data_IF_585224203055
#
_entry.id   IF_585224203055
#
_cell.length_a   1.000
_cell.length_b   1.000
_cell.length_c   1.000
_cell.angle_alpha   90.00
_cell.angle_beta   90.00
_cell.angle_gamma   90.00
#
_symmetry.space_group_name_H-M   'P 1'
#
loop_
_entity.id
_entity.type
_entity.pdbx_description
1 polymer ?
#
# COMPACT_ATOMS: atom_id res chain seq x y z
N UNK A 1 -12.76 6.74 7.87
CA UNK A 1 -12.25 5.95 6.60
C UNK A 1 -11.71 4.35 7.54
N UNK A 2 -12.47 3.28 7.62
CA UNK A 2 -12.18 2.08 8.09
C UNK A 2 -11.15 1.61 7.42
N UNK A 3 -9.87 0.64 8.21
CA UNK A 3 -8.55 0.49 7.62
C UNK A 3 -8.83 -1.20 6.90
N UNK A 4 -8.53 -1.46 5.49
CA UNK A 4 -8.54 -3.07 5.23
C UNK A 4 -7.45 -3.13 4.74
N UNK A 5 -5.89 -2.77 5.54
CA UNK A 5 -4.49 -3.60 5.00
C UNK A 5 -4.50 -4.59 6.11
N UNK A 6 -4.07 -6.45 5.84
CA UNK A 6 -3.57 -7.45 6.22
C UNK A 6 -2.41 -7.12 6.63
N UNK A 7 -1.82 -6.79 7.74
CA UNK A 7 -0.52 -6.74 8.09
C UNK A 7 0.25 -7.54 7.50
N UNK A 8 0.21 -9.17 7.15
CA UNK A 8 1.04 -9.83 6.65
C UNK A 8 1.18 -9.78 4.99
N UNK A 9 -0.10 -8.80 4.65
CA UNK A 9 0.09 -8.89 3.13
C UNK A 9 0.45 -7.84 2.61
N UNK A 10 0.60 -6.51 4.12
CA UNK A 10 1.71 -5.23 4.43
C UNK A 10 3.29 -5.39 4.21
N UNK A 11 3.53 -6.54 4.65
CA UNK A 11 4.79 -7.30 4.78
C UNK A 11 5.15 -8.10 3.78
N UNK A 12 4.56 -8.91 3.45
CA UNK A 12 4.57 -9.69 2.11
C UNK A 12 4.61 -9.02 0.50
N UNK A 13 4.02 -8.13 0.96
CA UNK A 13 3.58 -7.27 -0.39
C UNK A 13 2.95 -7.84 -1.86
N UNK A 14 2.75 -9.08 -1.62
CA UNK A 14 1.97 -10.22 -2.48
C UNK A 14 1.37 -9.18 -3.73
N UNK A 15 1.53 -10.21 -4.77
CA UNK A 15 0.47 -9.41 -5.58
C UNK A 15 -1.02 -9.62 -5.77
N UNK A 16 -1.53 -9.24 -5.36
CA UNK A 16 -3.19 -9.56 -5.61
C UNK A 16 -4.04 -9.14 -6.56
N UNK A 17 -4.31 -10.54 -6.78
CA UNK A 17 -5.16 -11.23 -8.12
C UNK A 17 -6.65 -10.35 -7.71
N UNK A 18 -7.53 -10.34 -6.67
CA UNK A 18 -8.80 -10.00 -6.21
C UNK A 18 -8.80 -9.68 -4.75
N UNK A 19 -9.96 -8.49 -4.41
CA UNK A 19 -10.32 -8.34 -3.04
C UNK A 19 -11.59 -8.20 -3.23
N UNK A 20 -12.31 -8.76 -2.31
CA UNK A 20 -13.76 -9.34 -1.76
C UNK A 20 -14.28 -8.56 -0.52
N UNK A 21 -15.08 -7.52 -0.23
CA UNK A 21 -15.52 -7.48 0.77
C UNK A 21 -17.19 -8.48 1.18
N UNK A 22 -17.65 -8.76 2.24
CA UNK A 22 -18.78 -9.05 2.81
C UNK A 22 -19.73 -8.38 2.10
N UNK A 23 -21.08 -8.99 1.26
CA UNK A 23 -22.12 -8.16 0.75
C UNK A 23 -23.02 -7.52 1.72
N UNK A 24 -22.93 -5.76 1.14
CA UNK A 24 -23.33 -4.89 2.41
C UNK A 24 -22.59 -3.85 3.45
N UNK A 25 -20.69 -4.52 3.40
CA UNK A 25 -19.90 -3.95 3.87
C UNK A 25 -18.88 -3.12 3.13
N UNK A 26 -19.35 -2.79 2.17
CA UNK A 26 -18.81 -2.11 1.27
C UNK A 26 -18.42 -0.81 1.52
N UNK A 27 -18.60 0.35 2.53
CA UNK A 27 -18.74 1.53 2.99
C UNK A 27 -18.61 1.94 4.38
N UNK A 28 -18.28 3.14 4.89
CA UNK A 28 -17.80 3.65 6.72
C UNK A 28 -19.01 3.29 7.29
N UNK A 29 -19.97 3.74 6.23
CA UNK A 29 -21.52 3.81 7.56
C UNK A 29 -22.44 2.26 7.72
N UNK A 30 -21.77 1.58 6.35
CA UNK A 30 -22.37 -0.04 6.86
C UNK A 30 -20.80 -0.28 8.12
N UNK A 31 -19.32 -0.39 7.77
CA UNK A 31 -18.89 -0.77 8.94
C UNK A 31 -19.53 -0.54 10.10
N UNK A 32 -19.06 1.37 10.39
CA UNK A 32 -19.93 1.96 12.01
C UNK A 32 -21.36 1.39 12.48
N UNK A 33 -22.31 0.47 11.29
CA UNK A 33 -23.78 0.13 11.94
C UNK A 33 -22.95 -1.24 12.58
N UNK A 34 -22.04 -2.39 11.53
CA UNK A 34 -21.76 -3.31 11.93
C UNK A 34 -21.12 -3.47 13.42
N UNK A 35 -20.56 -2.36 13.56
CA UNK A 35 -19.67 -2.53 15.09
C UNK A 35 -20.83 -2.12 16.25
N UNK A 36 -21.67 -0.80 15.30
CA UNK A 36 -22.70 -0.67 16.76
C UNK A 36 -23.85 -1.98 17.15
N UNK A 37 -23.73 -2.64 16.13
CA UNK A 37 -24.88 -4.06 16.20
C UNK A 37 -23.90 -5.09 16.53
N UNK A 38 -22.49 -5.13 16.81
CA UNK A 38 -21.99 -6.14 17.25
C UNK A 38 -21.36 -7.24 16.00
N UNK A 39 -22.20 -6.94 14.83
CA UNK A 39 -21.50 -8.00 13.67
C UNK A 39 -20.05 -7.84 13.33
N UNK A 40 -19.56 -6.76 13.36
CA UNK A 40 -18.22 -6.30 13.59
C UNK A 40 -17.51 -6.39 14.59
N UNK A 41 -16.25 -6.68 15.56
CA UNK A 41 -15.79 -6.25 16.60
C UNK A 41 -15.17 -5.42 16.92
N UNK A 42 -14.51 -4.63 15.42
CA UNK A 42 -13.78 -3.45 15.25
C UNK A 42 -13.88 -2.83 13.95
N UNK A 43 -13.87 -1.50 13.75
CA UNK A 43 -14.14 -0.49 12.51
C UNK A 43 -13.28 -0.62 11.75
N UNK A 44 -13.16 -1.88 10.88
CA UNK A 44 -12.12 -2.17 10.01
C UNK A 44 -13.13 -2.61 8.79
N UNK A 45 -12.68 -2.88 7.62
CA UNK A 45 -13.08 -3.55 6.34
C UNK A 45 -12.57 -5.31 6.22
N UNK A 46 -13.65 -6.06 6.95
CA UNK A 46 -13.33 -7.17 6.46
C UNK A 46 -13.16 -8.22 5.69
N UNK A 47 -11.98 -7.65 4.84
CA UNK A 47 -11.79 -8.16 3.37
C UNK A 47 -11.02 -9.38 3.12
N UNK A 48 -10.89 -10.11 1.89
CA UNK A 48 -10.63 -11.32 2.08
C UNK A 48 -9.25 -11.07 0.15
N UNK A 49 -8.75 -10.61 0.92
CA UNK A 49 -7.32 -10.64 -0.38
C UNK A 49 -6.35 -11.51 -0.92
N UNK A 50 -6.77 -11.96 -2.17
CA UNK A 50 -6.46 -13.09 -2.73
C UNK A 50 -5.02 -13.26 -3.58
N UNK A 51 -4.02 -13.78 -3.11
CA UNK A 51 -2.98 -14.26 -4.01
C UNK A 51 -2.88 -15.35 -4.43
N UNK A 52 -1.56 -15.67 -5.48
CA UNK A 52 -1.82 -16.66 -6.03
C UNK A 52 -1.92 -18.07 -5.51
N UNK A 53 -0.95 -18.24 -4.39
CA UNK A 53 -1.50 -19.89 -3.59
C UNK A 53 -1.75 -19.39 -2.35
N UNK A 54 -2.60 -18.29 -1.77
CA UNK A 54 -2.42 -17.36 -0.26
C UNK A 54 -3.77 -16.42 -0.29
N UNK A 55 -4.62 -16.36 0.86
CA UNK A 55 -5.70 -15.69 1.31
C UNK A 55 -5.42 -14.82 2.80
N UNK A 56 -5.63 -13.40 2.58
CA UNK A 56 -5.20 -12.43 3.59
C UNK A 56 -6.43 -12.54 3.94
N UNK A 57 -7.32 -12.60 5.57
CA UNK A 57 -8.34 -12.50 5.54
C UNK A 57 -8.67 -12.04 7.38
N UNK A 58 -9.39 -11.51 7.86
CA UNK A 58 -9.60 -11.23 9.19
C UNK A 58 -10.93 -11.81 9.41
N UNK A 59 -10.94 -13.37 9.52
CA UNK A 59 -12.29 -13.70 10.29
C UNK A 59 -12.57 -13.61 11.40
N UNK A 60 -11.63 -13.49 12.33
CA UNK A 60 -11.89 -13.05 13.80
C UNK A 60 -12.19 -11.85 13.91
N UNK A 61 -12.58 -10.67 13.11
CA UNK A 61 -13.20 -9.50 12.98
C UNK A 61 -14.80 -9.55 13.03
N UNK A 62 -15.47 -10.81 13.25
CA UNK A 62 -16.84 -11.26 13.07
C UNK A 62 -16.96 -11.51 14.22
N UNK A 63 -17.90 -11.15 14.52
CA UNK A 63 -18.66 -10.72 16.17
C UNK A 63 -19.11 -12.25 16.57
N UNK A 64 -19.26 -13.15 15.54
CA UNK A 64 -19.79 -14.36 15.89
C UNK A 64 -19.38 -15.43 15.33
N UNK A 65 -17.78 -15.02 15.19
CA UNK A 65 -17.19 -15.86 14.32
C UNK A 65 -16.65 -16.97 15.36
N UNK A 66 -16.49 -18.16 14.91
CA UNK A 66 -16.25 -19.93 15.85
C UNK A 66 -14.46 -20.19 15.10
N UNK A 67 -13.94 -19.17 14.31
CA UNK A 67 -12.42 -19.32 13.83
C UNK A 67 -11.53 -18.50 14.66
N UNK A 68 -10.82 -19.38 15.61
CA UNK A 68 -10.07 -18.37 16.59
C UNK A 68 -8.93 -17.36 15.63
N UNK A 69 -8.26 -16.65 16.51
CA UNK A 69 -7.33 -15.55 16.46
C UNK A 69 -6.73 -15.59 15.32
N UNK A 70 -6.03 -17.50 15.27
CA UNK A 70 -4.64 -17.55 14.86
C UNK A 70 -4.57 -17.71 13.11
N UNK A 71 -5.60 -17.51 12.58
CA UNK A 71 -6.01 -18.11 11.05
C UNK A 71 -6.36 -16.65 10.04
N UNK A 72 -5.42 -16.08 10.05
CA UNK A 72 -5.48 -14.75 9.21
C UNK A 72 -4.74 -14.95 7.72
N UNK A 73 -3.82 -15.77 8.07
CA UNK A 73 -3.51 -16.27 6.37
C UNK A 73 -3.43 -17.75 6.01
N UNK A 74 -4.41 -17.91 4.62
CA UNK A 74 -4.88 -18.85 4.27
C UNK A 74 -4.26 -19.45 3.24
N UNK A 75 -3.83 -20.85 2.99
CA UNK A 75 -3.60 -21.13 1.49
C UNK A 75 -4.73 -21.61 0.63
N UNK A 76 -4.24 -21.02 -0.21
CA UNK A 76 -5.53 -20.75 -1.30
C UNK A 76 -5.26 -22.32 -2.61
N UNK A 77 -6.12 -22.60 -2.06
CA UNK A 77 -6.21 -24.00 -3.27
C UNK A 77 -7.30 -23.82 -4.56
N UNK A 78 -6.22 -23.55 -5.73
CA UNK A 78 -7.53 -23.58 -6.94
C UNK A 78 -8.29 -23.43 -7.37
N UNK A 79 -9.51 -23.91 -7.51
CA UNK A 79 -10.38 -24.57 -8.56
C UNK A 79 -11.05 -23.88 -9.34
N UNK A 80 -12.16 -24.94 -10.56
CA UNK A 80 -12.55 -24.32 -11.68
C UNK A 80 -13.97 -23.37 -11.47
N UNK A 81 -14.08 -23.59 -10.41
CA UNK A 81 -15.41 -22.73 -10.14
C UNK A 81 -15.18 -21.50 -9.11
N UNK A 82 -14.15 -21.56 -8.76
CA UNK A 82 -13.67 -20.59 -7.61
C UNK A 82 -12.63 -21.04 -6.92
N UNK A 83 -12.95 -21.36 -5.48
CA UNK A 83 -11.16 -21.34 -4.42
C UNK A 83 -11.68 -22.15 -3.10
N UNK A 84 -10.93 -23.36 -2.72
CA UNK A 84 -10.81 -23.19 -1.43
C UNK A 84 -9.69 -22.51 -0.41
N UNK A 85 -10.19 -21.84 0.97
CA UNK A 85 -9.08 -22.09 1.90
C UNK A 85 -8.88 -22.67 2.94
N UNK A 86 -7.84 -23.62 3.01
CA UNK A 86 -7.78 -24.35 4.51
C UNK A 86 -7.25 -23.72 5.85
N UNK A 87 -7.75 -24.42 6.20
CA UNK A 87 -8.10 -23.58 8.15
C UNK A 87 -6.80 -24.11 9.00
N UNK A 88 -6.48 -25.29 8.37
CA UNK A 88 -5.68 -25.96 9.55
C UNK A 88 -4.23 -27.49 8.74
N UNK A 89 -4.74 -26.68 7.31
CA UNK A 89 -3.45 -27.46 6.61
C UNK A 89 -2.89 -26.78 5.30
N UNK A 90 -1.62 -26.96 4.98
CA UNK A 90 -1.07 -26.36 3.34
C UNK A 90 -0.95 -27.38 2.21
N UNK A 91 -1.54 -28.43 2.94
CA UNK A 91 -1.95 -29.32 0.99
C UNK A 91 -2.84 -29.17 0.29
N UNK A 92 -3.31 -28.84 -0.33
CA UNK A 92 -4.49 -29.04 -1.41
C UNK A 92 -4.72 -30.32 -2.04
N UNK A 93 -3.95 -30.76 -2.13
CA UNK A 93 -4.26 -32.51 -2.50
C UNK A 93 -5.11 -33.05 -1.28
N UNK A 94 -5.21 -32.75 0.12
CA UNK A 94 -6.10 -33.11 0.95
C UNK A 94 -7.23 -32.99 0.80
N UNK A 95 -8.27 -33.37 0.02
CA UNK A 95 -9.51 -33.49 0.26
C UNK A 95 -10.41 -33.42 1.56
N UNK A 96 -10.10 -34.09 2.85
CA UNK A 96 -10.61 -33.86 3.86
C UNK A 96 -10.21 -32.84 4.73
N UNK A 97 -9.00 -31.82 4.41
CA UNK A 97 -8.85 -30.62 5.28
C UNK A 97 -10.15 -29.54 5.55
N UNK A 98 -10.14 -29.60 6.84
CA UNK A 98 -11.08 -28.33 7.04
C UNK A 98 -10.98 -27.40 6.18
N UNK A 99 -12.08 -26.70 5.40
CA UNK A 99 -11.79 -25.50 4.75
C UNK A 99 -13.30 -24.83 4.10
N UNK A 100 -12.97 -23.71 3.55
CA UNK A 100 -13.90 -22.59 3.21
C UNK A 100 -13.83 -22.38 1.86
N UNK A 101 -15.34 -23.28 1.18
CA UNK A 101 -15.69 -23.14 -0.31
C UNK A 101 -15.87 -21.78 -0.75
N UNK A 102 -15.28 -21.34 -1.31
CA UNK A 102 -16.08 -19.88 -2.08
C UNK A 102 -16.04 -20.29 -3.73
N UNK A 103 -17.37 -20.17 -4.21
CA UNK A 103 -17.84 -20.28 -5.50
C UNK A 103 -18.27 -19.33 -6.10
N UNK A 104 -18.59 -19.35 -7.30
CA UNK A 104 -19.24 -18.24 -8.58
C UNK A 104 -18.08 -17.34 -9.28
N UNK A 105 -19.01 -16.64 -9.78
CA UNK A 105 -18.24 -15.62 -10.52
C UNK A 105 -17.20 -14.61 -9.95
N UNK A 106 -15.95 -15.30 -10.11
CA UNK A 106 -14.73 -14.77 -9.58
C UNK A 106 -14.57 -13.25 -9.78
N UNK A 107 -15.39 -12.86 -11.12
CA UNK A 107 -15.25 -11.10 -11.26
C UNK A 107 -16.02 -10.61 -11.21
N UNK A 108 -16.98 -11.05 -9.95
CA UNK A 108 -18.26 -10.66 -9.46
C UNK A 108 -18.78 -10.86 -7.67
N UNK A 109 -18.69 -12.11 -7.78
CA UNK A 109 -19.35 -12.15 -6.61
C UNK A 109 -19.01 -13.49 -5.94
N UNK A 110 -18.71 -13.90 -4.24
CA UNK A 110 -18.02 -15.52 -3.97
C UNK A 110 -19.56 -15.95 -3.35
N UNK A 111 -20.03 -17.16 -2.90
CA UNK A 111 -20.85 -17.41 -2.21
C UNK A 111 -19.86 -18.32 -1.60
N UNK A 112 -19.95 -18.57 0.23
CA UNK A 112 -18.93 -19.31 1.03
C UNK A 112 -19.51 -20.27 1.53
N UNK A 113 -20.12 -21.40 1.32
CA UNK A 113 -20.99 -22.45 1.43
C UNK A 113 -21.06 -23.05 3.26
N UNK A 114 -19.48 -22.69 3.58
CA UNK A 114 -19.49 -22.92 5.31
C UNK A 114 -19.32 -21.88 6.43
N UNK A 115 -19.29 -20.70 5.54
CA UNK A 115 -19.13 -19.00 6.01
C UNK A 115 -20.38 -19.39 7.05
N UNK A 116 -21.39 -19.48 7.02
CA UNK A 116 -22.66 -19.41 8.12
C UNK A 116 -22.49 -19.99 9.33
N UNK A 117 -21.95 -21.42 8.84
CA UNK A 117 -21.90 -22.61 10.06
C UNK A 117 -20.63 -21.93 11.14
N UNK A 118 -19.80 -21.01 10.67
CA UNK A 118 -18.74 -20.86 11.65
C UNK A 118 -19.12 -19.20 11.99
N UNK A 119 -19.70 -18.19 11.44
CA UNK A 119 -20.60 -17.07 12.21
C UNK A 119 -19.58 -16.01 11.28
N UNK A 120 -19.05 -15.94 9.95
CA UNK A 120 -19.30 -15.46 9.04
C UNK A 120 -19.88 -15.11 7.77
N UNK A 121 -19.90 -14.09 7.12
CA UNK A 121 -20.52 -14.05 5.60
C UNK A 121 -20.49 -14.99 4.81
N UNK A 122 -21.93 -15.40 4.08
CA UNK A 122 -21.74 -15.88 3.27
C UNK A 122 -21.09 -15.49 1.94
N UNK A 123 -22.12 -14.17 1.44
CA UNK A 123 -21.96 -13.40 0.47
C UNK A 123 -20.65 -12.62 0.54
N UNK A 124 -20.01 -12.56 -0.44
CA UNK A 124 -18.74 -12.04 -0.76
C UNK A 124 -18.93 -10.90 -2.15
N UNK A 125 -18.79 -9.95 -2.45
CA UNK A 125 -18.66 -9.00 -3.53
C UNK A 125 -17.22 -8.38 -3.43
N UNK A 126 -16.80 -8.84 -5.25
CA UNK A 126 -15.36 -8.38 -5.59
C UNK A 126 -15.79 -6.89 -5.74
N UNK A 127 -14.53 -6.76 -5.04
CA UNK A 127 -14.56 -5.11 -5.21
C UNK A 127 -13.46 -4.90 -6.32
N UNK A 128 -13.97 -3.67 -7.53
CA UNK A 128 -13.52 -3.08 -8.51
C UNK A 128 -11.80 -2.99 -8.36
N UNK A 129 -11.25 -3.33 -9.26
CA UNK A 129 -9.13 -3.19 -8.95
C UNK A 129 -10.02 -1.82 -8.97
N UNK A 130 -8.48 -1.19 -8.08
CA UNK A 130 -8.67 0.53 -7.94
C UNK A 130 -8.57 0.97 -9.14
N UNK A 131 -9.11 2.28 -9.26
CA UNK A 131 -9.40 3.00 -10.47
C UNK A 131 -8.11 2.89 -11.62
N UNK A 132 -8.73 2.41 -12.66
CA UNK A 132 -8.02 2.25 -13.55
C UNK A 132 -8.07 3.59 -14.43
N UNK A 133 -7.33 4.43 -14.06
CA UNK A 133 -6.62 5.44 -14.79
C UNK A 133 -5.70 6.03 -15.51
N UNK A 134 -6.15 6.22 -16.98
CA UNK A 134 -5.59 6.06 -17.89
C UNK A 134 -4.56 7.31 -18.10
N UNK A 135 -2.92 6.36 -18.25
CA UNK A 135 -1.86 7.17 -18.12
C UNK A 135 -1.65 7.52 -19.36
N UNK A 136 -0.87 8.89 -19.31
CA UNK A 136 -0.49 10.05 -20.30
C UNK A 136 0.23 9.30 -20.83
N UNK A 137 0.75 9.61 -22.50
CA UNK A 137 2.13 9.06 -23.29
C UNK A 137 3.11 9.21 -22.66
N UNK A 138 4.40 8.17 -22.41
CA UNK A 138 5.26 8.54 -21.37
C UNK A 138 6.25 9.29 -22.64
N UNK A 139 6.90 10.40 -21.48
CA UNK A 139 8.26 11.01 -22.00
C UNK A 139 9.12 11.17 -20.83
N UNK A 140 10.24 10.58 -20.97
CA UNK A 140 11.16 10.75 -19.93
C UNK A 140 11.46 12.14 -19.93
N UNK A 141 12.23 12.66 -21.32
CA UNK A 141 12.95 14.01 -20.93
C UNK A 141 11.85 14.69 -19.84
N UNK A 142 10.09 15.19 -20.94
CA UNK A 142 8.89 15.93 -19.83
C UNK A 142 8.95 15.01 -18.29
N UNK A 143 9.19 13.96 -18.41
CA UNK A 143 9.40 13.48 -16.67
C UNK A 143 10.19 14.18 -15.90
N UNK A 144 11.34 14.41 -16.34
CA UNK A 144 12.85 14.95 -15.41
C UNK A 144 12.33 16.40 -15.32
N UNK A 145 11.56 17.31 -16.67
CA UNK A 145 11.49 18.62 -16.20
C UNK A 145 10.41 18.54 -14.91
N UNK A 146 9.43 17.96 -15.20
CA UNK A 146 8.38 17.79 -14.43
C UNK A 146 8.60 17.43 -12.83
N UNK A 147 9.49 16.60 -12.52
CA UNK A 147 10.11 16.02 -11.49
C UNK A 147 11.23 17.08 -10.98
N UNK A 148 11.98 18.12 -11.74
CA UNK A 148 13.07 18.95 -11.06
C UNK A 148 11.80 20.34 -10.86
N UNK A 149 11.03 20.30 -11.32
CA UNK A 149 10.16 21.38 -11.05
C UNK A 149 9.13 21.07 -9.97
N UNK A 150 8.70 19.61 -9.92
CA UNK A 150 8.27 19.86 -8.87
C UNK A 150 9.09 19.18 -7.27
N UNK A 151 10.34 19.09 -7.60
CA UNK A 151 11.41 18.88 -6.27
C UNK A 151 11.84 20.56 -6.15
N UNK A 152 11.60 21.47 -6.66
CA UNK A 152 11.92 22.57 -6.22
C UNK A 152 11.15 23.25 -5.34
N UNK A 153 10.07 22.92 -5.69
CA UNK A 153 8.24 23.51 -4.65
C UNK A 153 8.20 22.27 -3.38
N UNK A 154 8.88 20.94 -3.73
CA UNK A 154 8.62 20.68 -2.30
C UNK A 154 9.55 20.73 -1.47
N UNK A 155 10.61 21.08 -1.83
CA UNK A 155 11.88 21.88 -1.16
C UNK A 155 11.76 23.29 -0.87
N UNK A 156 10.92 23.73 -1.19
CA UNK A 156 9.98 25.04 -0.46
C UNK A 156 9.32 25.00 0.46
N UNK A 157 8.40 24.37 -0.11
CA UNK A 157 7.06 23.54 0.62
C UNK A 157 7.55 23.10 1.98
N UNK A 158 8.93 22.07 1.85
CA UNK A 158 8.96 21.21 2.76
C UNK A 158 10.22 21.84 4.23
N UNK A 159 10.68 23.32 3.66
CA UNK A 159 11.68 23.82 4.63
C UNK A 159 10.96 24.12 6.22
N UNK A 160 9.70 24.18 6.59
CA UNK A 160 9.29 24.73 8.04
C UNK A 160 9.67 23.06 8.67
N UNK A 161 9.35 22.10 7.85
CA UNK A 161 9.36 20.81 8.55
C UNK A 161 10.70 19.90 8.37
N UNK A 162 11.84 20.22 8.20
CA UNK A 162 12.95 19.94 7.96
C UNK A 162 13.53 19.73 9.44
N UNK A 163 13.65 20.04 10.13
CA UNK A 163 14.15 19.69 11.66
C UNK A 163 13.35 19.61 12.83
N UNK A 164 12.91 18.05 13.28
CA UNK A 164 12.20 17.66 14.12
C UNK A 164 10.60 18.49 14.34
N UNK A 165 10.05 18.76 13.09
CA UNK A 165 8.49 18.43 12.87
C UNK A 165 7.56 17.86 14.08
N UNK A 166 7.03 18.99 14.41
CA UNK A 166 5.90 18.31 15.96
C UNK A 166 4.56 17.80 15.12
N UNK A 167 3.88 16.51 15.82
CA UNK A 167 2.37 16.69 15.42
C UNK A 167 1.57 17.78 15.40
N UNK A 168 1.89 18.80 16.20
CA UNK A 168 1.22 20.36 16.48
C UNK A 168 1.97 21.08 15.21
N UNK A 169 3.02 21.34 14.41
CA UNK A 169 3.00 21.63 12.87
C UNK A 169 2.58 20.73 11.79
N UNK A 170 2.30 19.69 12.01
CA UNK A 170 2.12 18.51 11.06
C UNK A 170 0.49 19.63 10.95
N UNK A 171 -0.19 19.34 11.53
CA UNK A 171 -1.61 19.46 12.14
C UNK A 171 -1.91 21.22 11.58
N UNK A 172 -1.32 21.83 12.03
CA UNK A 172 -1.50 23.40 11.60
C UNK A 172 -0.95 23.83 10.27
N UNK A 173 0.44 23.30 9.91
CA UNK A 173 0.86 24.03 8.31
C UNK A 173 0.87 22.54 7.51
N UNK A 174 0.26 21.41 7.63
CA UNK A 174 0.76 19.72 6.69
C UNK A 174 -0.34 20.75 5.40
N UNK A 175 -1.33 21.55 5.48
CA UNK A 175 -2.21 21.51 4.00
C UNK A 175 -1.53 22.48 3.24
N UNK A 176 -0.49 23.00 3.85
CA UNK A 176 0.98 23.68 2.85
C UNK A 176 1.28 23.43 2.18
N UNK A 177 1.76 21.87 2.23
CA UNK A 177 2.09 21.03 1.26
C UNK A 177 1.66 20.35 0.43
N UNK A 178 -0.13 20.92 -0.17
CA UNK A 178 -1.16 20.22 -0.97
C UNK A 178 -0.40 20.47 -2.43
N UNK A 179 0.05 21.24 -2.68
CA UNK A 179 0.97 21.26 -4.03
C UNK A 179 2.08 20.73 -4.39
N UNK A 180 2.83 19.87 -3.25
CA UNK A 180 3.42 19.29 -3.52
C UNK A 180 3.60 17.75 -3.05
N UNK A 181 2.41 17.44 -2.14
CA UNK A 181 2.01 16.23 -1.60
C UNK A 181 0.54 15.86 -1.59
N UNK A 182 -0.06 14.82 -2.39
CA UNK A 182 -1.16 14.78 -2.19
C UNK A 182 -1.73 14.79 -0.54
N UNK A 183 -2.55 15.20 -0.12
CA UNK A 183 -2.89 15.52 1.59
C UNK A 183 -3.38 13.99 1.72
N UNK A 184 -3.25 13.57 3.04
CA UNK A 184 -3.52 11.77 3.72
C UNK A 184 -3.20 10.86 2.59
N UNK A 185 -2.26 10.69 1.98
CA UNK A 185 -1.60 9.77 0.68
C UNK A 185 -1.18 9.17 2.02
N UNK A 186 -0.13 8.40 1.78
CA UNK A 186 1.29 7.68 2.03
C UNK A 186 1.97 8.32 2.18
N UNK A 187 2.58 8.97 1.43
CA UNK A 187 3.49 10.12 1.38
C UNK A 187 3.34 10.74 2.75
N UNK A 188 2.47 11.50 2.76
CA UNK A 188 2.28 12.06 3.93
C UNK A 188 2.29 11.40 5.12
N UNK A 189 1.85 10.49 5.35
CA UNK A 189 1.80 9.41 6.54
C UNK A 189 3.52 9.13 6.43
N UNK A 190 4.02 8.87 5.66
CA UNK A 190 5.87 8.64 5.75
C UNK A 190 6.16 9.63 6.35
N UNK A 191 6.60 11.00 5.89
CA UNK A 191 7.11 11.55 6.03
C UNK A 191 6.91 12.63 7.89
N UNK A 192 5.43 12.46 7.65
CA UNK A 192 4.75 12.58 9.37
C UNK A 192 5.62 11.65 10.44
N UNK A 193 6.06 10.26 9.63
CA UNK A 193 6.62 9.81 10.37
C UNK A 193 8.10 9.39 10.79
N UNK A 194 8.74 9.92 9.58
CA UNK A 194 10.06 10.56 9.53
C UNK A 194 10.30 11.84 10.85
N UNK A 195 9.35 12.71 11.02
CA UNK A 195 9.49 13.74 12.17
C UNK A 195 9.23 13.15 13.56
N UNK A 196 8.14 12.46 13.51
CA UNK A 196 7.53 11.93 14.45
C UNK A 196 7.78 11.14 15.37
N UNK A 197 8.25 9.54 14.62
CA UNK A 197 8.54 8.63 14.90
C UNK A 197 9.51 7.95 14.32
N UNK A 198 10.88 8.45 13.72
CA UNK A 198 11.51 7.98 13.04
C UNK A 198 12.07 6.19 13.20
N UNK A 199 11.95 5.96 14.28
CA UNK A 199 12.12 4.30 15.01
C UNK A 199 11.40 3.52 14.56
N UNK A 200 9.91 3.87 14.39
CA UNK A 200 8.93 2.70 14.10
C UNK A 200 8.72 2.77 12.14
N UNK A 201 9.19 4.19 11.71
CA UNK A 201 9.87 3.74 10.08
C UNK A 201 10.50 2.60 9.55
N UNK A 202 11.71 2.70 10.79
CA UNK A 202 12.12 1.03 10.28
C UNK A 202 12.34 0.43 10.52
N UNK A 203 11.28 0.02 11.55
CA UNK A 203 10.36 -1.29 11.88
C UNK A 203 9.82 -1.43 10.79
N UNK A 204 8.98 -0.41 10.28
CA UNK A 204 7.72 -0.55 9.55
C UNK A 204 8.19 -1.64 8.44
N UNK A 205 9.34 -1.53 7.68
CA UNK A 205 10.35 -1.84 6.45
C UNK A 205 10.99 -3.13 6.83
N UNK A 206 10.85 -3.72 7.86
CA UNK A 206 11.80 -4.78 8.33
C UNK A 206 13.01 -4.56 8.62
N UNK A 207 13.64 -3.09 9.33
CA UNK A 207 14.70 -2.36 9.72
C UNK A 207 15.09 -2.43 11.44
N UNK A 208 14.56 -3.30 12.01
CA UNK A 208 14.44 -3.16 13.42
C UNK A 208 15.71 -2.60 14.13
N UNK A 209 16.95 -3.11 13.81
CA UNK A 209 18.40 -2.62 14.16
C UNK A 209 19.06 -1.31 13.38
N UNK A 210 18.54 -0.81 12.40
CA UNK A 210 19.10 0.46 11.80
C UNK A 210 19.12 1.55 12.43
N UNK A 211 20.19 1.93 13.03
CA UNK A 211 20.58 2.70 13.77
C UNK A 211 19.94 4.21 12.83
N UNK A 212 18.93 4.86 13.57
CA UNK A 212 18.39 6.21 12.84
C UNK A 212 19.81 7.24 13.02
N UNK A 213 20.17 7.41 11.61
CA UNK A 213 21.18 8.46 11.05
C UNK A 213 20.69 9.74 11.02
N UNK A 214 20.52 10.40 12.36
CA UNK A 214 20.07 12.09 11.74
C UNK A 214 18.54 12.44 11.49
N UNK A 215 18.34 13.60 11.01
CA UNK A 215 16.69 13.49 10.69
C UNK A 215 16.84 12.84 9.09
N UNK A 216 15.20 12.18 9.35
CA UNK A 216 15.35 11.56 8.02
C UNK A 216 14.50 12.93 7.02
N UNK A 217 13.97 13.83 7.20
CA UNK A 217 13.72 14.30 5.95
C UNK A 217 14.43 15.47 5.67
N UNK A 218 15.58 16.36 6.26
CA UNK A 218 16.68 16.65 5.36
C UNK A 218 17.40 15.61 4.56
N UNK A 219 17.67 14.45 5.05
CA UNK A 219 18.22 13.42 4.34
C UNK A 219 17.41 12.98 3.31
N UNK A 220 16.10 12.80 3.53
CA UNK A 220 15.10 12.29 2.00
C UNK A 220 15.48 13.40 0.90
N UNK A 221 15.24 14.85 1.64
CA UNK A 221 15.40 15.88 0.56
C UNK A 221 16.48 16.08 -0.32
N UNK A 222 17.90 15.67 0.49
CA UNK A 222 19.37 15.57 -0.02
C UNK A 222 19.08 14.84 -0.98
N UNK A 223 18.48 13.27 -0.66
CA UNK A 223 18.67 12.26 -1.83
C UNK A 223 17.85 12.17 -2.57
N UNK A 224 16.63 12.74 -3.04
CA UNK A 224 16.02 13.47 -3.67
C UNK A 224 16.75 14.18 -4.88
N UNK A 225 17.11 15.13 -4.12
CA UNK A 225 17.80 16.40 -4.84
C UNK A 225 19.43 15.78 -5.80
N UNK A 226 19.91 14.19 -5.23
CA UNK A 226 20.58 13.62 -6.36
C UNK A 226 20.04 12.83 -7.11
N UNK A 227 18.61 11.97 -6.86
CA UNK A 227 17.50 11.11 -7.59
C UNK A 227 17.23 11.76 -8.88
N UNK A 228 17.43 11.03 -9.96
CA UNK A 228 16.80 11.03 -11.39
C UNK A 228 15.68 9.92 -11.75
N UNK A 229 14.85 10.78 -12.82
CA UNK A 229 13.60 9.95 -13.63
C UNK A 229 14.40 9.09 -14.08
N UNK A 230 14.33 7.73 -14.03
CA UNK A 230 15.07 6.73 -15.09
C UNK A 230 13.90 5.90 -15.77
N UNK A 231 12.70 6.26 -15.48
CA UNK A 231 11.58 5.37 -16.03
C UNK A 231 10.09 5.32 -15.85
N UNK A 232 8.87 4.85 -15.92
CA UNK A 232 8.05 4.58 -15.66
C UNK A 232 7.51 3.48 -15.41
N UNK A 233 6.78 2.64 -13.84
CA UNK A 233 6.35 1.23 -14.06
C UNK A 233 4.94 1.65 -14.08
N UNK A 234 4.48 2.24 -14.65
CA UNK A 234 2.94 2.20 -15.01
C UNK A 234 1.95 2.65 -13.89
N UNK A 235 0.73 2.32 -13.56
CA UNK A 235 0.27 2.73 -12.73
C UNK A 235 -0.04 1.76 -11.51
N UNK A 236 0.13 2.69 -10.32
CA UNK A 236 0.35 1.72 -8.78
C UNK A 236 -0.63 0.84 -8.43
N UNK A 237 -0.49 -0.43 -8.02
CA UNK A 237 -1.72 -1.20 -7.84
C UNK A 237 -2.07 -0.67 -6.41
N UNK A 238 -2.59 0.30 -5.99
CA UNK A 238 -2.94 0.28 -5.05
C UNK A 238 -3.95 -0.43 -4.01
N UNK A 239 -3.84 -0.99 -3.12
CA UNK A 239 -4.54 -2.05 -1.68
C UNK A 239 -5.54 -1.29 -1.55
N UNK A 240 -5.66 -0.29 -1.23
CA UNK A 240 -6.18 0.63 -0.28
C UNK A 240 -7.54 1.66 -1.29
N UNK A 241 -8.64 1.53 -0.70
CA UNK A 241 -9.98 1.91 -1.59
C UNK A 241 -9.37 3.39 -1.68
N UNK A 242 -9.02 4.28 -0.12
CA UNK A 242 -9.36 5.02 0.09
C UNK A 242 -8.30 5.97 -0.81
N UNK A 243 -7.30 5.38 -1.28
CA UNK A 243 -5.44 5.54 -1.98
C UNK A 243 -5.89 5.36 -3.94
N UNK A 244 -6.64 4.44 -4.00
CA UNK A 244 -7.06 4.05 -5.78
C UNK A 244 -7.21 5.28 -6.30
N UNK A 245 -8.56 6.18 -5.84
CA UNK A 245 -8.92 7.18 -6.46
C UNK A 245 -7.55 7.94 -6.96
N UNK A 246 -6.61 8.25 -6.51
CA UNK A 246 -5.24 8.72 -6.61
C UNK A 246 -4.32 8.49 -7.97
N UNK A 247 -4.69 7.53 -8.63
CA UNK A 247 -4.51 7.21 -10.01
C UNK A 247 -3.13 7.11 -9.67
N UNK A 248 -2.50 6.53 -8.58
CA UNK A 248 -0.98 7.29 -8.53
C UNK A 248 0.16 6.54 -9.86
N UNK A 249 1.16 7.06 -10.77
CA UNK A 249 1.64 6.74 -11.59
C UNK A 249 3.09 6.40 -10.74
N UNK A 250 3.82 5.41 -11.21
CA UNK A 250 4.73 4.62 -10.39
C UNK A 250 6.10 5.67 -11.54
N UNK A 251 6.86 6.32 -10.86
CA UNK A 251 8.35 6.91 -11.42
C UNK A 251 9.28 6.48 -11.31
N UNK A 252 10.57 5.44 -11.73
CA UNK A 252 11.55 5.26 -10.98
C UNK A 252 12.85 6.25 -11.22
N UNK A 253 13.61 6.30 -9.68
CA UNK A 253 14.64 7.22 -9.63
C UNK A 253 15.70 6.16 -9.55
N UNK A 254 16.77 7.17 -10.21
CA UNK A 254 18.24 6.47 -10.13
C UNK A 254 18.87 7.85 -9.53
N UNK A 255 19.63 6.45 -8.24
CA UNK A 255 20.31 7.49 -7.26
C UNK A 255 21.51 6.96 -6.95
N UNK A 256 22.94 7.84 -7.61
CA UNK A 256 23.92 8.05 -7.73
C UNK A 256 24.45 7.80 -6.65
N UNK A 257 25.47 6.31 -6.61
CA UNK A 257 26.26 5.71 -5.14
C UNK A 257 27.44 5.93 -5.46
N UNK A 258 28.10 6.54 -4.96
CA UNK A 258 29.52 6.76 -4.41
C UNK A 258 29.91 7.57 -5.55
N UNK A 259 28.95 8.82 -6.47
CA UNK A 259 28.99 9.41 -7.60
C UNK A 259 28.92 8.81 -8.70
N UNK A 260 28.84 7.51 -8.56
CA UNK A 260 28.28 6.50 -10.26
C UNK A 260 26.76 6.55 -9.88
N UNK A 261 26.00 6.85 -11.35
CA UNK A 261 24.86 6.69 -11.59
C UNK A 261 24.73 4.97 -12.37
N UNK A 262 23.95 4.10 -11.43
CA UNK A 262 23.19 2.40 -12.51
C UNK A 262 22.47 3.03 -13.48
N UNK A 263 23.19 2.45 -14.65
CA UNK A 263 22.23 2.53 -16.05
C UNK A 263 22.08 1.39 -16.57
N UNK A 264 21.54 0.54 -15.46
CA UNK A 264 20.53 -0.70 -15.58
C UNK A 264 19.67 -0.37 -15.62
N UNK A 265 19.19 -0.77 -17.10
CA UNK A 265 17.81 -0.18 -17.41
C UNK A 265 16.63 -0.97 -16.72
N UNK A 266 15.50 0.06 -16.38
CA UNK A 266 14.16 0.29 -15.52
C UNK A 266 13.32 -0.67 -16.43
N UNK A 267 12.28 -1.50 -15.95
CA UNK A 267 11.31 -1.71 -16.48
C UNK A 267 10.16 -0.64 -16.81
N UNK A 268 9.38 -1.22 -18.17
CA UNK A 268 8.66 -0.04 -18.72
C UNK A 268 6.86 -0.63 -18.60
N UNK A 269 6.24 0.36 -17.84
CA UNK A 269 5.09 0.37 -17.87
C UNK A 269 4.40 -1.22 -16.85
N UNK A 270 5.54 -1.67 -16.58
CA UNK A 270 5.73 -2.49 -15.17
C UNK A 270 5.72 -2.09 -13.98
N UNK A 271 5.21 -2.42 -12.76
CA UNK A 271 5.83 -2.30 -11.95
C UNK A 271 6.57 -3.37 -11.07
N UNK A 272 8.17 -3.21 -10.93
CA UNK A 272 9.21 -4.13 -10.36
C UNK A 272 9.35 -3.73 -8.82
N UNK A 273 8.97 -4.38 -7.91
CA UNK A 273 9.38 -4.44 -6.56
C UNK A 273 11.14 -5.01 -5.99
N UNK A 274 11.71 -4.35 -5.45
CA UNK A 274 12.98 -4.78 -4.75
C UNK A 274 13.93 -5.06 -5.61
N UNK A 275 13.60 -3.83 -6.42
CA UNK A 275 14.73 -3.65 -7.78
C UNK A 275 15.26 -2.35 -7.62
N UNK A 276 13.88 -1.10 -7.89
CA UNK A 276 14.57 -0.05 -8.08
C UNK A 276 13.82 0.82 -7.01
N UNK A 277 14.31 1.57 -6.54
CA UNK A 277 13.46 3.09 -5.84
C UNK A 277 12.80 3.54 -6.85
N UNK A 278 11.81 3.82 -6.47
CA UNK A 278 10.43 4.62 -7.05
C UNK A 278 9.65 6.18 -6.35
N UNK A 279 9.50 6.69 -6.86
CA UNK A 279 8.07 7.46 -6.03
C UNK A 279 6.84 7.03 -6.86
N UNK A 280 5.86 6.80 -5.72
CA UNK A 280 4.10 6.91 -6.94
C UNK A 280 4.13 8.94 -7.08
N UNK A 281 3.18 9.52 -8.08
CA UNK A 281 2.77 10.83 -7.97
C UNK A 281 1.38 10.90 -8.71
N UNK A 282 0.57 11.52 -8.45
CA UNK A 282 -0.32 11.91 -9.19
C UNK A 282 -0.48 12.82 -9.63
N UNK A 283 -1.32 12.95 -11.10
CA UNK A 283 -1.19 14.71 -11.63
C UNK A 283 -2.15 15.64 -11.21
N UNK A 284 -2.00 16.39 -11.18
CA UNK A 284 -2.96 17.80 -11.17
C UNK A 284 -2.86 19.12 -11.95
N UNK A 285 -3.35 19.12 -12.87
CA UNK A 285 -3.39 19.74 -14.04
C UNK A 285 -2.11 19.07 -14.74
N UNK A 286 -0.84 20.20 -15.32
CA UNK A 286 0.35 19.99 -15.77
C UNK A 286 1.42 19.78 -14.68
N UNK A 287 0.60 19.56 -13.38
CA UNK A 287 1.82 19.43 -12.06
C UNK A 287 2.02 17.54 -11.61
N UNK A 288 2.64 17.54 -11.03
CA UNK A 288 2.54 16.24 -10.60
C UNK A 288 2.71 16.26 -9.07
N UNK A 289 2.54 15.93 -8.24
CA UNK A 289 1.75 15.73 -6.95
C UNK A 289 2.36 14.43 -6.48
N UNK A 290 3.35 14.17 -5.07
CA UNK A 290 3.14 13.37 -4.43
C UNK A 290 2.86 12.47 -3.66
N UNK A 291 2.38 11.42 -3.91
CA UNK A 291 1.29 10.37 -2.83
C UNK A 291 2.17 8.93 -2.18
N UNK A 292 3.55 8.80 -2.62
CA UNK A 292 3.63 7.66 -2.07
C UNK A 292 5.20 7.41 -1.69
N UNK A 293 5.89 7.00 -1.40
CA UNK A 293 7.66 6.27 -1.47
C UNK A 293 7.71 4.78 -1.54
N UNK A 294 8.42 4.73 -2.21
CA UNK A 294 8.76 3.12 -2.45
C UNK A 294 9.37 2.61 -1.29
N UNK A 295 9.50 1.49 -0.88
CA UNK A 295 10.23 0.84 0.33
C UNK A 295 12.13 0.81 0.30
N UNK A 296 12.11 0.65 -1.07
CA UNK A 296 13.75 0.68 -1.84
C UNK A 296 14.38 1.89 -1.45
N UNK A 297 13.18 2.96 -2.05
CA UNK A 297 13.83 4.61 -1.69
C UNK A 297 13.51 4.45 0.28
N UNK A 298 13.07 3.94 0.89
CA UNK A 298 13.26 4.70 2.12
C UNK A 298 14.27 3.46 2.79
N UNK A 299 14.46 2.55 2.31
CA UNK A 299 15.74 1.40 2.98
C UNK A 299 17.02 1.92 2.44
N UNK A 300 17.14 2.67 1.11
CA UNK A 300 18.31 3.86 0.98
C UNK A 300 18.29 5.49 1.86
N UNK A 301 16.99 5.64 2.15
CA UNK A 301 17.56 6.75 3.05
C UNK A 301 17.88 6.43 4.38
N UNK A 302 17.55 4.88 5.05
CA UNK A 302 17.95 4.69 6.24
C UNK A 302 19.64 3.98 6.47
N UNK A 303 20.20 3.33 5.14
CA UNK A 303 21.26 2.61 5.14
C UNK A 303 22.23 3.22 4.38
N UNK A 304 21.72 3.85 3.53
CA UNK A 304 22.62 4.72 2.56
C UNK A 304 23.70 6.01 3.61
N UNK A 305 25.13 6.08 3.11
CA UNK A 305 25.76 7.11 3.85
C UNK A 305 25.02 8.41 3.65
N UNK A 306 25.48 8.90 5.08
CA UNK A 306 24.71 11.04 4.80
C UNK A 306 25.48 11.35 3.80
N UNK A 307 24.25 12.39 3.27
CA UNK A 307 24.61 12.97 2.00
C UNK A 307 25.19 14.13 2.58
N UNK A 308 26.58 14.02 1.79
CA UNK A 308 27.63 15.39 1.70
C UNK A 308 27.05 17.06 1.76
#
# INVERSE_FOLDING_TARGET
MPYDGHPLAMLLQPTLEARYLPAGLDNEAAIRRAVADGTLREPLYPSLQLAEDRAFVWLSQFGRSTLGMHSNTLVRCAGTTGFRLLLDSDDCADTQAPSLHFEGPTDTALVCRECAGVGIPERWQRQAPGAQCTLPLWNLDAARLQYDAWLTRFDHDLQPFLHGASEALWKGQGLSLRTSLVPRSRATATLFSMSTAPEALGASIGLEDAASHGDLLPRLLALLKTAEVAGRGGTYPEPLPAFCALCAEVWYLRIPENGRVDASPVPADTLERDGHPFITVMRDGDRIVLTGLSRELVQRLLTGPDPE
#
